data_IF_729251846854
#
_entry.id   IF_729251846854
#
_cell.length_a   1.000
_cell.length_b   1.000
_cell.length_c   1.000
_cell.angle_alpha   90.00
_cell.angle_beta   90.00
_cell.angle_gamma   90.00
#
_symmetry.space_group_name_H-M   'P 1'
#
loop_
_entity.id
_entity.type
_entity.pdbx_description
1 polymer ?
#
# COMPACT_ATOMS: atom_id res chain seq x y z
N UNK A 1 10.03 -5.39 -8.86
CA UNK A 1 9.88 -6.70 -8.40
C UNK A 1 8.68 -7.56 -7.71
N UNK A 2 7.88 -8.39 -8.27
CA UNK A 2 6.99 -9.04 -8.22
C UNK A 2 7.32 -10.59 -7.97
N UNK A 3 7.28 -10.50 -6.63
CA UNK A 3 7.13 -12.27 -5.74
C UNK A 3 6.16 -12.73 -5.71
N UNK A 4 6.19 -13.52 -6.85
CA UNK A 4 5.40 -14.77 -6.47
C UNK A 4 5.46 -15.72 -5.43
N UNK A 5 4.81 -15.86 -4.43
CA UNK A 5 4.66 -16.63 -3.32
C UNK A 5 4.40 -17.81 -3.55
N UNK A 6 4.65 -19.01 -4.49
CA UNK A 6 4.11 -20.70 -4.18
C UNK A 6 4.58 -21.42 -3.50
N UNK A 7 3.76 -21.58 -2.18
CA UNK A 7 3.95 -22.67 -1.46
C UNK A 7 4.24 -24.11 -2.10
N UNK A 8 5.46 -24.63 -2.23
CA UNK A 8 5.29 -26.26 -2.41
C UNK A 8 5.60 -26.72 -1.05
N UNK A 9 4.96 -27.83 -0.68
CA UNK A 9 5.18 -29.00 0.43
C UNK A 9 6.19 -29.96 -0.10
N UNK A 10 7.08 -30.00 0.37
CA UNK A 10 8.46 -30.37 -0.51
C UNK A 10 8.73 -32.22 0.73
N UNK A 11 8.06 -33.77 0.41
CA UNK A 11 8.86 -34.52 1.06
C UNK A 11 9.92 -34.60 0.52
N UNK A 12 11.19 -35.59 1.56
CA UNK A 12 12.09 -35.60 1.46
C UNK A 12 12.90 -37.26 0.47
N UNK A 13 13.61 -37.09 -0.62
CA UNK A 13 13.60 -37.95 -1.28
C UNK A 13 15.41 -37.77 -1.74
N UNK A 14 16.56 -37.91 -0.94
CA UNK A 14 17.88 -38.82 -1.72
C UNK A 14 18.50 -38.53 -3.13
N UNK A 15 19.42 -37.82 -3.02
CA UNK A 15 20.81 -38.11 -3.65
C UNK A 15 21.85 -37.41 -4.68
N UNK A 16 22.87 -37.34 -4.17
CA UNK A 16 23.47 -36.67 -4.59
C UNK A 16 24.88 -36.68 -5.76
N UNK A 17 24.98 -35.61 -6.99
CA UNK A 17 25.39 -35.40 -7.93
C UNK A 17 26.15 -33.84 -8.39
N UNK A 18 26.81 -34.20 -8.88
CA UNK A 18 27.82 -32.58 -9.37
C UNK A 18 26.82 -31.48 -10.05
N UNK A 19 26.17 -30.65 -9.51
CA UNK A 19 24.97 -30.05 -10.31
C UNK A 19 25.76 -28.52 -10.73
N UNK A 20 25.55 -28.53 -12.60
CA UNK A 20 25.66 -27.29 -13.56
C UNK A 20 24.13 -26.73 -12.78
N UNK A 21 24.88 -25.17 -12.81
CA UNK A 21 23.81 -24.13 -11.93
C UNK A 21 22.21 -24.75 -11.83
N UNK A 22 21.69 -25.00 -11.20
CA UNK A 22 20.30 -24.99 -11.09
C UNK A 22 19.10 -23.74 -11.19
N UNK A 23 19.01 -23.14 -12.40
CA UNK A 23 18.30 -22.14 -12.37
C UNK A 23 17.11 -22.44 -11.65
N UNK A 24 16.23 -21.14 -10.44
CA UNK A 24 15.13 -21.76 -9.80
C UNK A 24 14.63 -21.68 -11.11
N UNK A 25 13.81 -22.79 -10.92
CA UNK A 25 12.32 -23.07 -11.50
C UNK A 25 11.18 -21.55 -11.50
N UNK A 26 11.19 -20.68 -10.73
CA UNK A 26 10.68 -19.74 -10.32
C UNK A 26 11.06 -18.08 -11.15
N UNK A 27 12.47 -18.65 -11.39
CA UNK A 27 13.13 -17.58 -12.95
C UNK A 27 12.94 -17.82 -13.89
N UNK A 28 12.58 -19.00 -14.52
CA UNK A 28 11.90 -19.46 -15.55
C UNK A 28 11.04 -19.32 -16.13
N UNK A 29 9.94 -19.34 -15.38
CA UNK A 29 8.46 -18.65 -15.03
C UNK A 29 7.99 -16.78 -15.30
N UNK A 30 8.94 -16.58 -14.90
CA UNK A 30 9.05 -15.17 -14.86
C UNK A 30 9.47 -14.31 -16.67
N UNK A 31 10.44 -15.62 -17.28
CA UNK A 31 11.26 -14.98 -18.74
C UNK A 31 9.66 -15.05 -19.69
N UNK A 32 9.70 -13.63 -20.41
CA UNK A 32 9.06 -13.69 -21.04
C UNK A 32 9.31 -14.46 -22.43
N UNK A 33 8.95 -15.79 -23.51
CA UNK A 33 9.77 -15.73 -24.39
C UNK A 33 9.83 -15.00 -25.39
N UNK A 34 11.08 -15.64 -26.52
CA UNK A 34 11.67 -14.81 -27.49
C UNK A 34 10.89 -14.44 -28.82
N UNK A 35 9.91 -15.81 -28.78
CA UNK A 35 8.97 -15.10 -30.25
C UNK A 35 7.84 -14.36 -29.55
N UNK A 36 7.10 -14.15 -28.51
CA UNK A 36 6.75 -12.79 -28.05
C UNK A 36 7.36 -11.62 -28.13
N UNK A 37 8.62 -11.72 -27.18
CA UNK A 37 9.29 -10.07 -27.23
C UNK A 37 10.08 -10.13 -28.76
N UNK A 38 10.06 -10.55 -29.69
CA UNK A 38 10.91 -10.61 -30.71
C UNK A 38 9.78 -10.89 -32.22
N UNK A 39 8.04 -10.90 -31.68
CA UNK A 39 7.01 -10.61 -32.53
C UNK A 39 6.60 -9.44 -33.12
N UNK A 40 7.33 -9.05 -34.87
CA UNK A 40 7.51 -7.57 -35.29
C UNK A 40 5.74 -7.24 -35.24
N UNK A 41 5.04 -8.17 -35.59
CA UNK A 41 3.62 -7.91 -35.26
C UNK A 41 2.84 -6.80 -34.23
N UNK A 42 3.53 -7.62 -33.04
CA UNK A 42 3.61 -7.07 -31.61
C UNK A 42 4.27 -5.89 -31.38
N UNK A 43 5.56 -5.61 -31.40
CA UNK A 43 6.18 -4.59 -31.64
C UNK A 43 5.37 -3.61 -32.44
N UNK A 44 5.45 -3.70 -33.60
CA UNK A 44 4.54 -2.52 -34.49
C UNK A 44 3.24 -2.13 -33.71
N UNK A 45 2.28 -3.04 -33.20
CA UNK A 45 1.02 -2.75 -32.43
C UNK A 45 1.52 -1.93 -31.40
N UNK A 46 2.48 -2.37 -30.81
CA UNK A 46 2.88 -1.53 -29.30
C UNK A 46 3.06 -0.33 -29.26
N UNK A 47 4.00 0.10 -30.65
CA UNK A 47 4.19 1.40 -31.33
C UNK A 47 2.72 2.16 -31.13
N UNK A 48 1.90 1.92 -31.29
CA UNK A 48 0.70 2.65 -31.40
C UNK A 48 0.61 3.47 -29.66
N UNK A 49 0.98 2.61 -28.21
CA UNK A 49 1.17 3.14 -27.39
C UNK A 49 2.19 4.46 -27.02
N UNK A 50 1.86 5.31 -26.25
CA UNK A 50 2.81 6.42 -26.18
C UNK A 50 4.52 5.55 -25.50
N UNK A 51 5.15 6.05 -26.47
CA UNK A 51 6.61 5.30 -26.67
C UNK A 51 7.76 5.40 -24.57
N UNK A 52 7.04 6.34 -23.64
CA UNK A 52 7.80 6.66 -22.52
C UNK A 52 6.93 6.14 -21.26
N UNK A 53 5.48 4.99 -21.77
CA UNK A 53 4.79 4.28 -21.00
C UNK A 53 5.19 2.91 -21.38
N UNK A 54 5.81 2.27 -20.21
CA UNK A 54 5.63 1.10 -20.23
C UNK A 54 4.68 0.02 -19.71
N UNK A 55 3.30 -0.28 -20.42
CA UNK A 55 2.27 -1.19 -20.05
C UNK A 55 2.33 -2.69 -20.02
N UNK A 56 3.87 -3.24 -20.08
CA UNK A 56 4.45 -4.68 -20.36
C UNK A 56 3.88 -5.79 -21.01
N UNK A 57 2.97 -4.92 -21.92
CA UNK A 57 1.96 -5.67 -23.17
C UNK A 57 2.68 -6.70 -23.30
N UNK A 58 3.84 -7.27 -23.49
CA UNK A 58 4.79 -9.20 -23.86
C UNK A 58 4.01 -9.67 -22.46
N UNK A 59 4.61 -9.25 -21.34
CA UNK A 59 4.41 -9.77 -20.34
C UNK A 59 2.80 -10.00 -20.01
N UNK A 60 1.68 -9.15 -20.55
CA UNK A 60 0.50 -9.32 -19.86
C UNK A 60 -0.09 -10.41 -20.73
N UNK A 61 0.58 -10.63 -22.17
CA UNK A 61 0.32 -11.44 -23.25
C UNK A 61 0.68 -12.60 -22.70
N UNK A 62 2.33 -12.99 -21.79
CA UNK A 62 2.84 -14.59 -21.68
C UNK A 62 1.72 -14.87 -20.24
N UNK A 63 1.30 -13.64 -19.85
CA UNK A 63 0.90 -13.84 -18.54
C UNK A 63 -0.93 -15.03 -18.72
N UNK A 64 -1.49 -14.19 -19.50
CA UNK A 64 -2.84 -14.57 -19.94
C UNK A 64 -2.92 -15.96 -21.19
N UNK A 65 -1.79 -15.88 -21.77
CA UNK A 65 -1.58 -17.40 -22.69
C UNK A 65 -0.91 -18.35 -21.03
N UNK A 66 -0.39 -18.55 -19.87
CA UNK A 66 0.16 -19.17 -18.70
C UNK A 66 -0.87 -19.74 -17.95
N UNK A 67 -1.93 -18.71 -18.30
CA UNK A 67 -3.48 -19.04 -17.10
C UNK A 67 -4.40 -19.42 -17.96
N UNK A 68 -4.16 -19.82 -19.33
CA UNK A 68 -5.08 -20.34 -20.85
C UNK A 68 -6.08 -19.14 -20.48
N UNK A 69 -6.31 -18.55 -20.14
CA UNK A 69 -7.78 -17.34 -19.55
C UNK A 69 -8.35 -17.34 -21.30
N UNK A 70 -9.86 -17.06 -20.91
CA UNK A 70 -10.32 -16.89 -22.52
C UNK A 70 -11.28 -15.66 -22.30
N UNK A 71 -11.98 -15.23 -21.00
CA UNK A 71 -12.04 -13.80 -20.50
C UNK A 71 -10.58 -12.82 -19.75
N UNK A 72 -10.48 -11.80 -19.67
CA UNK A 72 -9.92 -10.91 -19.36
C UNK A 72 -10.28 -9.47 -19.26
N UNK A 73 -10.31 -9.15 -18.01
CA UNK A 73 -10.39 -7.63 -17.74
C UNK A 73 -8.95 -6.51 -17.54
N UNK A 74 -9.59 -5.53 -17.76
CA UNK A 74 -8.62 -4.58 -17.70
C UNK A 74 -9.15 -3.53 -16.54
N UNK A 75 -8.77 -3.18 -15.45
CA UNK A 75 -8.77 -2.05 -14.95
C UNK A 75 -8.17 -1.09 -14.65
N UNK A 76 -7.81 0.13 -14.62
CA UNK A 76 -7.15 1.00 -14.71
C UNK A 76 -7.69 2.56 -14.33
N UNK A 77 -7.11 3.09 -14.02
CA UNK A 77 -7.26 4.89 -13.09
C UNK A 77 -7.51 5.29 -14.58
N UNK A 78 -8.28 6.69 -14.28
CA UNK A 78 -9.28 7.38 -15.16
C UNK A 78 -7.79 8.20 -16.76
N UNK A 79 -6.73 8.44 -15.59
CA UNK A 79 -5.53 9.07 -16.69
C UNK A 79 -5.19 7.86 -17.57
N UNK A 80 -5.45 6.21 -17.57
CA UNK A 80 -4.90 5.80 -18.39
C UNK A 80 -5.81 4.86 -19.53
N UNK A 81 -7.65 5.16 -19.17
CA UNK A 81 -8.58 4.76 -19.93
C UNK A 81 -8.29 5.04 -21.01
N UNK A 82 -7.74 6.15 -21.51
CA UNK A 82 -7.19 6.71 -23.30
C UNK A 82 -6.41 5.90 -23.71
N UNK A 83 -5.92 4.73 -23.62
CA UNK A 83 -5.57 3.63 -23.80
C UNK A 83 -5.89 2.28 -24.26
N UNK A 84 -7.33 2.22 -23.49
CA UNK A 84 -7.56 0.68 -22.97
C UNK A 84 -8.46 0.35 -24.46
N UNK A 85 -9.07 0.78 -25.15
CA UNK A 85 -9.68 0.40 -26.49
C UNK A 85 -8.00 -0.05 -27.39
N UNK A 86 -7.18 0.38 -27.46
CA UNK A 86 -5.88 0.13 -27.81
C UNK A 86 -5.16 -1.15 -27.55
N UNK A 87 -5.10 -0.90 -25.87
CA UNK A 87 -4.66 -1.96 -25.07
C UNK A 87 -5.53 -3.79 -25.54
N UNK A 88 -6.67 -3.54 -25.63
CA UNK A 88 -7.76 -4.54 -26.28
C UNK A 88 -7.78 -5.64 -27.22
N UNK A 89 -7.92 -4.20 -27.91
CA UNK A 89 -7.17 -4.69 -29.66
C UNK A 89 -6.07 -5.62 -29.42
N UNK A 90 -4.64 -5.01 -28.65
CA UNK A 90 -3.52 -5.93 -28.90
C UNK A 90 -4.03 -7.00 -28.43
N UNK A 91 -4.15 -7.22 -26.87
CA UNK A 91 -4.31 -8.52 -26.42
C UNK A 91 -5.22 -9.27 -26.96
N UNK A 92 -6.29 -8.88 -27.53
CA UNK A 92 -7.08 -9.57 -28.04
C UNK A 92 -6.27 -10.18 -29.47
N UNK A 93 -6.06 -9.89 -30.01
CA UNK A 93 -5.37 -9.99 -31.08
C UNK A 93 -3.76 -11.04 -31.16
N UNK A 94 -3.20 -11.15 -29.94
CA UNK A 94 -2.47 -11.85 -29.69
C UNK A 94 -2.40 -13.11 -28.56
N UNK A 95 -4.12 -12.85 -28.17
CA UNK A 95 -4.18 -13.98 -27.15
C UNK A 95 -5.62 -14.74 -27.76
N UNK A 96 -6.20 -14.37 -28.34
CA UNK A 96 -7.42 -14.90 -28.59
C UNK A 96 -8.54 -15.01 -27.66
N UNK A 97 -7.89 -13.98 -26.44
CA UNK A 97 -8.79 -13.57 -25.11
C UNK A 97 -9.99 -12.61 -25.38
N UNK A 98 -11.58 -12.90 -25.06
CA UNK A 98 -12.05 -11.69 -25.12
C UNK A 98 -11.67 -11.00 -24.08
N UNK A 99 -11.58 -9.87 -24.12
CA UNK A 99 -10.97 -8.74 -23.12
C UNK A 99 -12.07 -7.61 -23.35
N UNK A 100 -12.26 -7.38 -21.77
CA UNK A 100 -13.02 -5.97 -21.26
C UNK A 100 -12.72 -5.13 -20.52
N UNK A 101 -13.18 -4.01 -20.51
CA UNK A 101 -12.65 -2.74 -20.11
C UNK A 101 -13.73 -2.64 -18.24
N UNK A 102 -13.03 -2.54 -17.40
CA UNK A 102 -13.61 -2.35 -15.95
C UNK A 102 -14.25 -0.75 -16.26
N UNK A 103 -15.27 -0.17 -16.61
CA UNK A 103 -15.12 1.24 -16.53
C UNK A 103 -15.64 2.11 -15.60
N UNK A 104 -15.65 1.43 -13.78
CA UNK A 104 -15.55 2.19 -13.28
C UNK A 104 -14.94 2.56 -12.22
N UNK A 105 -14.59 3.70 -11.36
CA UNK A 105 -13.33 4.68 -11.16
C UNK A 105 -12.40 4.05 -10.14
N UNK A 106 -11.24 4.09 -10.55
CA UNK A 106 -9.96 3.73 -9.74
C UNK A 106 -9.02 4.41 -9.20
N UNK A 107 -9.20 4.55 -8.09
CA UNK A 107 -8.26 5.43 -7.32
C UNK A 107 -6.97 4.92 -7.38
N UNK A 108 -6.57 3.85 -7.01
CA UNK A 108 -5.54 2.91 -6.24
C UNK A 108 -5.60 1.71 -6.24
N UNK A 109 -4.63 0.80 -5.96
CA UNK A 109 -4.18 -0.13 -5.33
C UNK A 109 -5.36 -0.54 -4.72
N UNK A 110 -6.21 0.05 -3.82
CA UNK A 110 -6.67 -0.54 -2.90
C UNK A 110 -8.23 -0.93 -3.71
N UNK A 111 -8.55 -0.27 -4.75
CA UNK A 111 -9.61 -0.69 -5.97
C UNK A 111 -9.66 -1.62 -6.63
N UNK A 112 -8.48 -2.60 -6.45
CA UNK A 112 -8.99 -3.84 -7.17
C UNK A 112 -10.12 -4.32 -7.07
N UNK A 113 -10.65 -4.45 -8.21
CA UNK A 113 -11.99 -5.50 -8.66
C UNK A 113 -12.02 -6.52 -8.77
N UNK A 114 -11.78 -7.53 -7.85
CA UNK A 114 -11.58 -8.96 -8.17
C UNK A 114 -13.05 -9.31 -7.92
N UNK A 115 -14.28 -8.55 -7.10
CA UNK A 115 -15.18 -9.46 -7.25
C UNK A 115 -15.99 -8.93 -8.11
N UNK A 116 -15.80 -7.77 -9.00
CA UNK A 116 -17.10 -7.71 -10.38
C UNK A 116 -16.29 -8.80 -11.66
N UNK A 117 -14.91 -8.72 -11.18
CA UNK A 117 -14.48 -9.40 -12.45
C UNK A 117 -14.85 -11.15 -12.28
N UNK A 118 -14.59 -11.93 -10.50
CA UNK A 118 -15.28 -12.77 -10.62
C UNK A 118 -16.42 -13.03 -10.68
N UNK A 119 -17.76 -11.92 -10.70
CA UNK A 119 -18.69 -12.34 -11.16
C UNK A 119 -19.46 -12.35 -12.45
N UNK A 120 -18.37 -11.33 -13.26
CA UNK A 120 -18.69 -11.41 -14.57
C UNK A 120 -17.49 -13.41 -15.18
N UNK A 121 -17.34 -13.84 -14.57
CA UNK A 121 -16.49 -15.74 -14.78
C UNK A 121 -15.41 -15.13 -15.96
N UNK A 122 -14.80 -13.55 -14.94
CA UNK A 122 -13.22 -13.82 -16.07
C UNK A 122 -12.60 -14.29 -15.46
N UNK A 123 -11.52 -15.09 -16.04
CA UNK A 123 -10.25 -15.62 -15.58
C UNK A 123 -9.12 -14.95 -15.10
N UNK A 124 -9.23 -13.73 -15.64
CA UNK A 124 -7.83 -13.01 -15.60
C UNK A 124 -7.92 -11.80 -15.38
N UNK A 125 -7.47 -10.83 -14.28
CA UNK A 125 -7.59 -9.21 -14.30
C UNK A 125 -6.27 -8.53 -14.33
N UNK A 126 -6.34 -7.78 -15.16
CA UNK A 126 -5.21 -6.87 -15.41
C UNK A 126 -5.23 -5.85 -14.61
N UNK A 127 -5.14 -5.29 -13.68
CA UNK A 127 -4.67 -4.09 -12.69
C UNK A 127 -3.73 -3.18 -13.07
N UNK A 128 -4.07 -1.60 -13.86
CA UNK A 128 -3.04 -0.97 -14.48
C UNK A 128 -2.73 0.16 -13.51
N UNK A 129 -1.10 1.07 -13.44
CA UNK A 129 -1.12 2.04 -12.61
C UNK A 129 -0.84 2.18 -10.78
N UNK A 130 -0.77 0.91 -10.62
CA UNK A 130 -0.83 0.85 -9.09
C UNK A 130 0.32 -0.44 -8.61
N UNK A 131 0.86 -0.60 -7.68
CA UNK A 131 1.84 -1.34 -6.71
C UNK A 131 0.39 -2.40 -6.19
N UNK A 132 0.60 -3.62 -6.22
CA UNK A 132 0.15 -4.75 -5.04
C UNK A 132 0.26 -4.27 -3.82
N UNK A 133 -0.95 -4.09 -3.37
CA UNK A 133 -0.97 -3.29 -1.85
C UNK A 133 -1.90 -4.06 -1.09
N UNK A 134 -3.11 -4.66 -1.98
CA UNK A 134 -3.84 -5.82 -1.13
C UNK A 134 -3.64 -7.09 -1.25
N UNK A 135 -3.22 -8.35 -0.62
CA UNK A 135 -2.75 -9.57 -0.30
C UNK A 135 -4.21 -10.11 -1.61
N UNK A 136 -3.92 -10.43 -2.47
CA UNK A 136 -5.11 -11.39 -3.16
C UNK A 136 -4.56 -12.74 -2.96
N UNK A 137 -5.60 -13.41 -2.25
CA UNK A 137 -5.71 -15.10 -2.31
C UNK A 137 -5.86 -15.61 -4.04
N UNK A 138 -4.53 -15.64 -4.28
CA UNK A 138 -4.93 -16.67 -5.88
C UNK A 138 -5.04 -18.43 -5.63
N UNK A 139 -5.32 -18.89 -4.25
CA UNK A 139 -5.40 -20.42 -3.95
C UNK A 139 -6.99 -20.74 -4.17
N UNK A 140 -8.08 -19.74 -4.04
CA UNK A 140 -9.82 -20.41 -3.50
C UNK A 140 -9.96 -20.68 -5.19
N UNK A 141 -10.05 -20.06 -6.01
CA UNK A 141 -10.69 -20.00 -7.51
C UNK A 141 -9.43 -19.61 -8.43
N UNK A 142 -9.86 -20.22 -9.31
CA UNK A 142 -8.63 -20.03 -10.59
C UNK A 142 -8.18 -18.60 -11.22
N UNK A 143 -8.77 -17.56 -10.42
CA UNK A 143 -8.80 -16.23 -10.97
C UNK A 143 -7.46 -15.48 -10.46
N UNK A 144 -6.85 -15.20 -11.48
CA UNK A 144 -5.49 -14.71 -11.60
C UNK A 144 -5.53 -12.91 -11.69
N UNK A 145 -4.69 -11.95 -10.86
CA UNK A 145 -4.48 -10.70 -10.80
C UNK A 145 -3.21 -10.55 -11.26
N UNK A 146 -2.95 -10.07 -12.49
CA UNK A 146 -1.51 -8.87 -12.64
C UNK A 146 -1.30 -7.83 -12.76
N UNK A 147 -0.73 -7.14 -11.58
CA UNK A 147 -0.37 -5.66 -11.79
C UNK A 147 0.79 -5.32 -12.42
N UNK A 148 0.28 -4.01 -12.71
CA UNK A 148 1.10 -3.60 -14.30
C UNK A 148 1.12 -2.20 -13.53
N UNK A 149 2.78 -1.92 -13.09
CA UNK A 149 2.56 -0.28 -12.26
C UNK A 149 2.80 0.71 -13.32
N UNK A 150 2.91 0.23 -14.77
CA UNK A 150 2.81 1.48 -16.00
C UNK A 150 4.08 2.60 -15.60
N UNK A 151 5.39 1.62 -15.50
CA UNK A 151 6.40 2.71 -15.24
C UNK A 151 6.47 3.90 -16.44
N UNK A 152 6.76 5.07 -15.73
CA UNK A 152 6.64 6.22 -16.84
C UNK A 152 8.19 6.63 -17.14
N UNK A 153 8.64 6.76 -18.22
CA UNK A 153 9.93 7.77 -18.44
C UNK A 153 10.14 8.91 -17.99
N UNK A 154 10.79 10.04 -17.84
CA UNK A 154 11.12 10.65 -17.39
C UNK A 154 12.48 11.57 -17.93
N UNK A 155 12.66 13.16 -17.99
CA UNK A 155 13.31 13.46 -18.26
C UNK A 155 14.47 13.69 -16.83
N UNK A 156 15.38 12.52 -16.61
CA UNK A 156 16.08 12.77 -15.59
C UNK A 156 17.00 13.59 -15.20
N UNK A 157 17.73 13.88 -16.31
CA UNK A 157 18.83 15.03 -16.02
C UNK A 157 18.52 16.45 -15.81
N UNK A 158 17.01 16.17 -16.86
CA UNK A 158 16.31 17.71 -15.79
C UNK A 158 16.05 17.64 -14.53
N UNK A 159 15.80 16.56 -13.52
CA UNK A 159 15.47 16.63 -12.27
C UNK A 159 16.66 16.73 -11.81
N UNK A 160 17.80 16.04 -12.03
CA UNK A 160 19.03 16.34 -11.37
C UNK A 160 19.11 17.59 -11.34
N UNK A 161 19.42 18.19 -12.29
CA UNK A 161 19.90 19.94 -12.44
C UNK A 161 18.74 20.68 -11.64
N UNK A 162 17.61 20.49 -11.35
CA UNK A 162 16.56 20.87 -10.54
C UNK A 162 17.08 20.73 -9.19
N UNK A 163 16.87 19.82 -8.88
CA UNK A 163 17.74 19.40 -7.34
C UNK A 163 18.78 20.44 -7.00
N UNK A 164 20.04 19.82 -7.93
CA UNK A 164 21.51 20.92 -7.91
C UNK A 164 21.40 21.89 -7.95
N UNK A 165 20.23 22.66 -8.30
CA UNK A 165 20.40 24.13 -8.84
C UNK A 165 19.42 24.67 -7.22
N UNK A 166 18.84 23.78 -6.61
CA UNK A 166 17.88 24.07 -5.46
C UNK A 166 18.81 23.95 -3.91
N UNK A 167 19.13 22.90 -3.93
CA UNK A 167 19.96 22.65 -2.63
C UNK A 167 21.38 22.70 -2.70
N UNK A 168 22.04 23.41 -1.36
CA UNK A 168 23.36 23.18 -1.72
C UNK A 168 24.33 21.69 -1.49
N UNK A 169 25.27 21.39 -1.80
CA UNK A 169 26.03 19.98 -1.96
C UNK A 169 25.91 19.72 -0.17
N UNK A 170 25.72 18.38 0.30
CA UNK A 170 26.01 17.95 1.74
C UNK A 170 24.72 17.79 1.86
N UNK A 171 23.29 18.52 1.78
CA UNK A 171 22.01 18.87 2.31
C UNK A 171 21.32 17.22 1.97
N UNK A 172 20.87 16.84 3.55
CA UNK A 172 20.22 15.03 3.62
C UNK A 172 19.00 15.88 3.23
N UNK A 173 18.30 14.68 2.04
CA UNK A 173 17.27 15.26 1.06
C UNK A 173 16.64 13.56 1.01
N UNK A 174 15.19 13.54 1.49
CA UNK A 174 14.19 12.31 1.74
C UNK A 174 13.84 12.28 -0.32
N UNK A 175 13.75 11.59 -0.86
CA UNK A 175 13.28 11.46 -2.18
C UNK A 175 11.66 10.19 -2.10
N UNK A 176 10.79 10.86 -2.34
CA UNK A 176 9.93 10.08 -2.72
C UNK A 176 9.04 10.36 -3.93
N UNK A 177 7.76 9.48 -3.96
CA UNK A 177 7.86 9.26 -5.78
C UNK A 177 5.83 8.59 -5.21
N UNK A 178 5.47 8.78 -6.39
CA UNK A 178 4.10 7.53 -6.57
C UNK A 178 5.39 6.04 -7.53
N UNK A 179 4.18 5.00 -7.58
CA UNK A 179 5.15 4.35 -8.19
C UNK A 179 5.59 4.33 -9.73
N UNK A 180 4.58 5.21 -10.46
CA UNK A 180 5.03 5.20 -11.90
C UNK A 180 6.58 5.96 -11.93
N UNK A 181 6.48 6.55 -11.36
CA UNK A 181 8.41 7.04 -11.38
C UNK A 181 8.90 6.85 -10.09
N UNK A 182 8.86 5.64 -9.28
CA UNK A 182 10.20 5.23 -8.49
C UNK A 182 11.14 4.55 -9.18
N UNK A 183 11.00 3.74 -10.64
CA UNK A 183 12.16 3.59 -10.92
C UNK A 183 13.45 4.41 -11.48
N UNK A 184 13.03 5.86 -11.75
CA UNK A 184 13.33 6.83 -12.20
C UNK A 184 14.13 7.16 -10.65
N UNK A 185 13.25 7.59 -9.47
CA UNK A 185 13.31 8.43 -8.52
C UNK A 185 14.77 7.83 -8.03
N UNK A 186 14.57 6.12 -7.80
CA UNK A 186 15.51 4.95 -7.64
C UNK A 186 17.08 5.60 -8.36
N UNK A 187 16.73 5.78 -9.59
CA UNK A 187 17.85 5.82 -10.70
C UNK A 187 19.03 7.46 -10.07
N UNK A 188 18.27 8.64 -10.27
CA UNK A 188 18.26 9.60 -9.71
C UNK A 188 18.50 9.60 -7.90
N UNK A 189 18.12 8.66 -7.56
CA UNK A 189 18.84 8.80 -6.05
C UNK A 189 20.62 8.11 -5.58
N UNK A 190 20.82 7.47 -6.81
CA UNK A 190 22.29 6.78 -6.95
C UNK A 190 22.87 7.59 -7.18
N UNK A 191 22.87 8.96 -8.39
CA UNK A 191 23.12 9.79 -8.80
C UNK A 191 23.76 10.99 -7.95
N UNK A 192 22.80 10.85 -7.06
CA UNK A 192 22.53 12.30 -6.14
C UNK A 192 23.62 11.81 -4.46
N UNK A 193 23.59 11.02 -4.56
CA UNK A 193 24.60 10.58 -3.55
C UNK A 193 25.81 10.74 -3.90
N UNK A 194 26.44 11.05 -4.87
CA UNK A 194 27.41 11.93 -5.02
C UNK A 194 28.14 12.91 -3.98
N UNK A 195 26.38 14.05 -3.94
CA UNK A 195 26.76 15.47 -3.84
C UNK A 195 25.67 15.66 -2.51
N UNK A 196 24.97 14.74 -2.17
CA UNK A 196 23.90 15.16 -1.23
C UNK A 196 23.48 13.75 -0.23
N UNK A 197 23.17 14.03 1.10
CA UNK A 197 23.24 12.55 1.83
C UNK A 197 21.40 12.68 1.87
N UNK A 198 21.38 11.70 0.75
CA UNK A 198 19.89 10.91 -0.24
C UNK A 198 19.62 9.69 0.86
N UNK A 199 18.34 9.68 1.52
CA UNK A 199 17.29 8.85 1.85
C UNK A 199 16.12 8.67 0.87
N UNK A 200 15.90 7.27 0.87
CA UNK A 200 14.98 6.41 -0.47
C UNK A 200 13.45 5.94 0.82
N UNK A 201 12.93 6.69 1.51
CA UNK A 201 12.33 6.35 2.81
C UNK A 201 11.72 4.91 1.74
N UNK A 202 10.99 3.51 3.15
CA UNK A 202 10.06 2.37 2.81
C UNK A 202 9.01 2.52 3.84
N UNK A 203 7.73 2.61 3.55
CA UNK A 203 7.10 2.02 4.20
C UNK A 203 6.34 0.72 3.57
N UNK A 204 6.87 -0.41 4.60
CA UNK A 204 6.29 -1.95 3.67
C UNK A 204 4.56 -1.59 3.65
N UNK A 205 3.79 -2.35 2.93
CA UNK A 205 4.53 -3.32 1.75
C UNK A 205 4.86 -2.32 0.29
N UNK A 206 4.89 -1.25 0.59
CA UNK A 206 5.51 -0.11 -0.48
C UNK A 206 7.28 -0.43 -1.05
N UNK A 207 6.88 -0.41 -2.23
CA UNK A 207 8.78 0.12 -2.61
C UNK A 207 9.25 0.96 -2.01
N UNK A 208 10.77 1.24 -1.94
CA UNK A 208 11.10 1.75 -1.61
C UNK A 208 11.47 3.43 -2.52
N UNK A 209 10.70 4.43 -1.69
CA UNK A 209 10.48 5.73 -2.29
C UNK A 209 9.28 6.00 -2.55
N UNK A 210 8.27 5.09 -2.58
CA UNK A 210 6.68 4.88 -2.72
C UNK A 210 6.25 5.30 -1.39
N UNK A 211 5.22 6.01 -1.74
CA UNK A 211 4.21 6.58 -1.41
C UNK A 211 2.50 6.71 -1.47
N UNK A 212 1.87 6.70 -0.61
CA UNK A 212 0.45 6.96 -0.86
C UNK A 212 -0.15 7.70 -0.49
N UNK A 213 -1.91 8.01 -0.79
CA UNK A 213 -2.47 9.39 -0.42
C UNK A 213 -2.10 8.78 1.29
N UNK A 214 -2.80 7.85 1.72
CA UNK A 214 -3.15 7.10 2.95
C UNK A 214 -2.10 6.30 3.86
N UNK A 215 -0.55 6.35 2.82
CA UNK A 215 0.45 5.86 3.92
C UNK A 215 1.63 6.55 3.38
N UNK A 216 2.26 6.74 4.30
CA UNK A 216 3.50 7.85 4.32
C UNK A 216 4.65 7.33 5.40
N UNK A 217 6.12 7.76 5.47
CA UNK A 217 7.09 7.01 5.81
C UNK A 217 6.93 8.67 7.22
N UNK A 218 6.90 8.49 8.49
CA UNK A 218 8.62 9.38 9.47
C UNK A 218 9.58 9.49 8.91
N UNK A 219 9.44 10.56 8.50
CA UNK A 219 11.34 10.91 7.95
C UNK A 219 12.54 11.40 9.37
N UNK A 220 13.93 10.86 9.77
CA UNK A 220 14.79 11.07 10.53
C UNK A 220 14.50 12.87 10.62
N UNK A 221 15.29 13.26 11.74
CA UNK A 221 15.35 14.40 12.15
C UNK A 221 16.39 15.38 11.12
N UNK A 222 16.99 14.36 10.76
CA UNK A 222 18.34 14.76 9.98
C UNK A 222 18.21 15.70 8.60
N UNK A 223 16.84 14.86 7.79
CA UNK A 223 16.67 15.47 6.45
C UNK A 223 15.97 16.47 6.60
N UNK A 224 16.75 17.18 6.09
CA UNK A 224 16.64 18.93 5.76
C UNK A 224 15.28 19.11 4.41
N UNK A 225 14.91 18.55 3.61
CA UNK A 225 13.91 18.17 3.00
C UNK A 225 13.67 17.32 1.94
N UNK A 226 12.51 17.00 1.85
CA UNK A 226 11.85 15.92 1.12
C UNK A 226 11.21 16.48 -0.66
N UNK A 227 12.18 15.57 -1.46
CA UNK A 227 11.83 16.04 -2.73
C UNK A 227 10.76 15.11 -3.24
N UNK A 228 9.28 15.59 -4.10
CA UNK A 228 8.48 14.59 -4.29
C UNK A 228 8.38 14.70 -5.98
N UNK A 229 8.56 13.43 -6.69
CA UNK A 229 8.84 12.85 -7.69
C UNK A 229 7.39 12.95 -8.10
N UNK A 230 6.52 13.84 -9.14
CA UNK A 230 5.09 13.60 -9.37
C UNK A 230 4.45 14.99 -9.59
N UNK A 231 3.37 14.97 -10.55
CA UNK A 231 2.81 15.85 -11.20
C UNK A 231 1.25 16.08 -10.46
N UNK A 232 1.12 15.60 -9.03
CA UNK A 232 0.13 15.84 -8.59
C UNK A 232 0.15 16.27 -7.33
N UNK A 233 -0.52 16.67 -6.19
CA UNK A 233 -0.11 16.91 -4.27
C UNK A 233 -1.09 16.32 -3.38
N UNK A 234 -1.59 15.31 -3.95
CA UNK A 234 -2.21 14.32 -3.34
C UNK A 234 -1.29 12.90 -2.39
N UNK A 235 -0.43 12.64 -3.07
CA UNK A 235 0.69 12.03 -2.77
C UNK A 235 1.81 12.64 -1.74
N UNK A 236 2.54 14.31 -2.27
CA UNK A 236 3.29 14.57 -1.62
C UNK A 236 2.29 15.25 -0.41
N UNK A 237 1.29 16.05 -0.37
CA UNK A 237 0.38 16.15 1.05
C UNK A 237 0.35 14.97 2.20
N UNK A 238 0.13 13.88 2.01
CA UNK A 238 0.66 12.54 2.79
C UNK A 238 2.17 12.84 3.57
N UNK A 239 2.65 12.75 2.52
CA UNK A 239 4.64 12.86 3.06
C UNK A 239 4.38 14.17 4.13
N UNK A 240 3.94 15.20 3.97
CA UNK A 240 3.99 16.59 4.94
C UNK A 240 2.96 16.54 5.74
N UNK A 241 1.51 15.85 5.62
CA UNK A 241 0.78 15.59 7.04
C UNK A 241 1.86 14.84 7.96
N UNK A 242 2.26 13.66 7.76
CA UNK A 242 3.21 13.33 8.16
C UNK A 242 4.62 13.28 8.86
N UNK A 243 5.04 14.35 8.26
CA UNK A 243 6.32 15.34 8.29
C UNK A 243 6.22 16.70 8.47
N UNK A 244 5.27 17.25 9.53
CA UNK A 244 5.24 19.02 9.41
C UNK A 244 5.89 20.07 9.17
N UNK A 245 7.67 19.36 9.90
CA UNK A 245 8.36 20.60 10.32
C UNK A 245 9.56 20.22 9.04
N UNK A 246 9.40 19.46 7.88
CA UNK A 246 10.29 18.87 6.69
C UNK A 246 9.92 19.85 5.65
N UNK A 247 10.60 20.75 4.92
CA UNK A 247 10.79 21.63 4.14
C UNK A 247 10.30 20.87 2.91
N UNK A 248 9.19 20.75 1.87
CA UNK A 248 8.45 20.26 1.12
C UNK A 248 9.05 20.62 -0.44
N UNK A 249 9.08 19.86 -1.78
CA UNK A 249 9.18 20.23 -2.74
C UNK A 249 8.68 19.33 -3.85
N UNK A 250 7.92 19.50 -4.63
CA UNK A 250 7.39 18.91 -5.66
C UNK A 250 8.18 19.15 -6.83
N UNK A 251 8.49 18.21 -7.79
CA UNK A 251 9.03 18.24 -9.10
C UNK A 251 8.38 17.76 -10.22
N UNK A 252 7.37 18.16 -10.97
CA UNK A 252 6.74 17.76 -11.61
C UNK A 252 7.49 17.24 -13.24
N UNK A 253 6.94 16.09 -13.45
CA UNK A 253 8.36 15.67 -14.60
C UNK A 253 7.68 16.34 -16.19
N UNK A 254 5.97 16.83 -15.87
CA UNK A 254 5.53 16.61 -17.09
C UNK A 254 5.87 18.64 -17.69
N UNK A 255 5.58 19.11 -16.44
CA UNK A 255 5.86 21.21 -16.63
C UNK A 255 7.64 21.30 -16.21
N UNK A 256 8.33 20.02 -15.89
CA UNK A 256 9.85 20.34 -15.70
C UNK A 256 9.86 21.86 -14.03
N UNK A 257 9.27 21.56 -13.18
CA UNK A 257 9.06 22.58 -12.46
C UNK A 257 9.17 22.16 -11.10
N UNK A 258 10.48 22.10 -10.43
CA UNK A 258 10.84 22.08 -8.97
C UNK A 258 10.25 23.04 -8.04
N UNK A 259 8.92 22.94 -7.69
CA UNK A 259 8.41 24.02 -6.79
C UNK A 259 8.38 23.57 -4.90
N UNK A 260 8.46 24.78 -4.60
CA UNK A 260 8.27 24.92 -2.74
C UNK A 260 6.54 24.62 -2.32
N UNK A 261 6.44 23.51 -2.14
CA UNK A 261 5.04 23.27 -1.58
C UNK A 261 5.19 23.50 -0.33
N UNK A 262 3.22 23.82 0.26
CA UNK A 262 3.13 23.65 1.51
C UNK A 262 2.06 23.66 1.92
N UNK A 263 1.66 23.08 3.43
CA UNK A 263 0.61 22.33 3.89
C UNK A 263 -0.14 23.51 4.69
N UNK A 264 -1.39 23.23 5.10
CA UNK A 264 -1.76 24.20 6.29
C UNK A 264 -2.21 23.40 7.14
N UNK A 265 -1.30 22.43 8.00
CA UNK A 265 -1.34 21.57 8.81
C UNK A 265 -2.28 22.23 10.09
N UNK A 266 -2.20 23.85 10.69
CA UNK A 266 -3.41 24.31 11.59
C UNK A 266 -4.76 24.06 11.02
N UNK A 267 -5.12 24.28 10.06
CA UNK A 267 -6.45 24.54 9.60
C UNK A 267 -6.35 23.26 9.11
N UNK A 268 -6.00 22.14 8.89
CA UNK A 268 -6.11 20.45 9.03
C UNK A 268 -6.66 19.89 10.31
N UNK A 269 -5.42 19.98 11.00
CA UNK A 269 -5.56 19.55 12.42
C UNK A 269 -7.21 20.25 13.44
N UNK A 270 -6.99 21.75 13.81
CA UNK A 270 -8.39 22.02 13.80
C UNK A 270 -9.72 21.78 12.93
N UNK A 271 -9.71 21.28 11.87
CA UNK A 271 -11.00 20.90 11.44
C UNK A 271 -11.18 19.35 11.69
N UNK A 272 -10.19 18.66 11.93
CA UNK A 272 -10.55 17.70 12.47
C UNK A 272 -10.39 17.05 13.47
N UNK A 273 -9.76 17.96 14.28
CA UNK A 273 -10.57 18.34 16.41
C UNK A 273 -11.75 18.62 16.56
N UNK A 274 -12.23 19.52 15.89
CA UNK A 274 -13.51 19.84 15.70
C UNK A 274 -14.44 18.51 15.49
N UNK A 275 -14.08 18.25 14.40
CA UNK A 275 -15.15 17.07 13.83
C UNK A 275 -14.82 15.88 15.11
N UNK A 276 -13.76 15.69 15.64
CA UNK A 276 -13.85 14.45 16.92
C UNK A 276 -14.37 15.01 17.96
N UNK A 277 -14.77 16.42 18.49
CA UNK A 277 -15.02 17.00 19.58
C UNK A 277 -16.58 16.94 19.51
N UNK A 278 -17.60 17.03 18.26
CA UNK A 278 -18.48 16.79 18.04
C UNK A 278 -19.08 15.69 17.80
N UNK A 279 -18.04 14.51 17.52
CA UNK A 279 -18.42 12.95 17.69
C UNK A 279 -18.40 12.52 19.11
N UNK A 280 -17.62 13.33 20.05
CA UNK A 280 -17.86 12.52 21.67
C UNK A 280 -19.33 13.11 22.04
N UNK A 281 -20.02 13.78 21.59
CA UNK A 281 -21.49 14.01 22.29
C UNK A 281 -22.42 13.42 21.15
N UNK A 282 -22.10 12.94 19.83
CA UNK A 282 -23.00 11.67 19.01
C UNK A 282 -23.54 10.56 19.92
N UNK A 283 -25.15 10.60 19.72
CA UNK A 283 -25.87 9.81 20.11
C UNK A 283 -26.08 8.51 19.56
N UNK A 284 -25.99 8.73 18.01
CA UNK A 284 -26.12 7.74 17.02
C UNK A 284 -25.09 7.89 16.19
N UNK A 285 -24.39 6.76 15.85
CA UNK A 285 -22.59 6.35 15.22
C UNK A 285 -23.37 6.05 13.59
N UNK A 286 -22.80 6.02 12.88
CA UNK A 286 -22.99 5.80 11.31
C UNK A 286 -21.62 5.01 10.89
N UNK A 287 -21.26 3.81 10.58
CA UNK A 287 -20.19 2.49 9.99
C UNK A 287 -20.56 2.56 8.58
N UNK A 288 -19.68 3.28 7.74
CA UNK A 288 -19.10 3.34 6.63
C UNK A 288 -18.37 2.38 5.97
N UNK A 289 -18.54 1.21 5.32
CA UNK A 289 -17.60 0.08 4.63
C UNK A 289 -17.84 0.55 3.55
N UNK A 290 -16.72 0.69 2.92
CA UNK A 290 -15.70 1.36 1.62
C UNK A 290 -16.34 -0.68 0.61
N UNK A 291 -16.86 0.02 -0.75
CA UNK A 291 -17.11 -1.53 -1.49
C UNK A 291 -16.63 -1.09 -2.93
N UNK A 292 -15.80 0.05 -3.17
CA UNK A 292 -15.42 0.10 -4.04
C UNK A 292 -13.85 -0.88 -4.18
N UNK A 293 -13.92 -1.90 -4.88
CA UNK A 293 -13.12 -2.95 -4.18
C UNK A 293 -12.52 -3.21 -3.05
N UNK A 294 -11.15 -3.42 -2.60
CA UNK A 294 -10.70 -3.95 -1.54
C UNK A 294 -10.29 -2.55 -0.49
N UNK A 295 -10.75 -1.22 -0.63
CA UNK A 295 -10.70 -0.46 0.14
C UNK A 295 -11.15 -0.45 1.64
N UNK A 296 -12.21 -1.16 1.78
CA UNK A 296 -13.30 -1.18 3.33
C UNK A 296 -11.88 -2.48 3.80
N UNK A 297 -12.32 -2.51 5.25
CA UNK A 297 -11.94 -3.45 5.89
C UNK A 297 -12.80 -4.10 6.84
N UNK A 298 -13.23 -5.31 6.96
CA UNK A 298 -14.28 -6.09 7.94
C UNK A 298 -13.58 -5.98 8.92
N UNK A 299 -12.18 -6.20 9.27
CA UNK A 299 -11.85 -6.36 10.41
C UNK A 299 -11.84 -5.10 11.02
N UNK A 300 -11.56 -4.08 10.22
CA UNK A 300 -11.79 -2.54 11.27
C UNK A 300 -12.93 -2.51 11.87
N UNK A 301 -14.09 -2.71 11.01
CA UNK A 301 -15.63 -2.32 10.99
C UNK A 301 -16.06 -3.34 12.14
N UNK A 302 -15.64 -4.84 12.72
CA UNK A 302 -15.83 -5.20 13.51
C UNK A 302 -15.27 -4.87 14.13
N UNK A 303 -14.27 -4.20 14.61
CA UNK A 303 -13.29 -3.70 15.48
C UNK A 303 -14.62 -2.40 16.43
N UNK A 304 -14.66 -1.39 15.06
CA UNK A 304 -15.20 -0.60 15.58
C UNK A 304 -17.10 -0.48 16.47
N UNK A 305 -17.43 -1.96 15.53
CA UNK A 305 -18.74 -2.49 16.10
C UNK A 305 -18.40 -2.94 17.68
N UNK A 306 -17.55 -3.86 18.04
CA UNK A 306 -17.20 -4.05 19.04
C UNK A 306 -17.19 -3.15 19.96
N UNK A 307 -16.14 -1.66 20.05
CA UNK A 307 -16.03 -0.60 20.44
C UNK A 307 -17.64 0.14 20.72
N UNK A 308 -18.43 -0.14 19.86
CA UNK A 308 -19.45 0.86 20.14
C UNK A 308 -20.41 0.39 20.86
N UNK A 309 -20.69 -1.38 20.71
CA UNK A 309 -21.48 -2.00 21.25
C UNK A 309 -21.03 -1.98 23.11
N UNK A 310 -20.06 -1.94 23.49
CA UNK A 310 -18.76 -1.85 24.49
C UNK A 310 -19.35 -0.78 25.00
N UNK A 311 -19.99 0.33 24.59
CA UNK A 311 -19.90 2.04 25.18
C UNK A 311 -21.57 1.95 25.49
N UNK A 312 -21.94 0.78 24.63
CA UNK A 312 -23.90 0.99 25.05
C UNK A 312 -24.24 2.85 23.65
N UNK A 313 -23.90 2.67 22.68
CA UNK A 313 -23.42 3.37 21.76
C UNK A 313 -24.32 2.94 20.57
N UNK A 314 -25.38 3.03 20.41
CA UNK A 314 -26.20 2.54 19.05
C UNK A 314 -25.25 3.25 17.62
N UNK A 315 -25.44 2.15 16.70
CA UNK A 315 -24.95 2.66 15.43
C UNK A 315 -25.90 1.47 14.23
N UNK A 316 -25.96 2.51 12.66
CA UNK A 316 -26.12 1.70 11.43
C UNK A 316 -24.76 1.66 11.02
N UNK A 317 -25.41 0.69 9.64
CA UNK A 317 -24.01 -0.05 8.95
C UNK A 317 -24.50 0.52 7.69
N UNK A 318 -23.62 1.14 6.89
CA UNK A 318 -24.06 1.37 5.38
C UNK A 318 -22.26 1.24 4.51
N UNK A 319 -22.88 0.70 3.40
CA UNK A 319 -22.05 -0.34 2.27
C UNK A 319 -21.89 1.05 1.32
N UNK A 320 -20.95 1.42 0.60
CA UNK A 320 -20.80 2.49 -0.21
C UNK A 320 -19.65 2.29 -1.06
N UNK A 321 -19.67 2.06 -2.45
CA UNK A 321 -18.31 2.19 -3.31
C UNK A 321 -17.85 3.92 -3.28
N UNK A 322 -18.60 4.46 -3.48
CA UNK A 322 -18.33 6.15 -3.39
C UNK A 322 -19.10 6.56 -2.30
N UNK A 323 -18.35 7.64 -1.30
CA UNK A 323 -19.26 8.61 -0.06
C UNK A 323 -19.04 9.75 -0.65
N UNK A 324 -20.68 10.11 -0.88
CA UNK A 324 -20.69 11.81 -1.13
C UNK A 324 -21.66 12.21 -0.58
N UNK A 325 -21.69 13.10 0.02
CA UNK A 325 -22.53 14.51 1.52
C UNK A 325 -23.80 14.15 0.92
N UNK A 326 -24.38 14.49 -0.10
CA UNK A 326 -25.71 14.19 -0.83
C UNK A 326 -26.19 12.74 -0.03
N UNK A 327 -25.18 11.54 -0.43
CA UNK A 327 -25.75 10.78 0.06
C UNK A 327 -26.44 10.36 1.41
N UNK A 328 -25.53 11.00 2.24
CA UNK A 328 -24.84 10.99 3.72
C UNK A 328 -26.21 11.51 4.47
N UNK A 329 -26.53 12.64 3.73
CA UNK A 329 -27.61 13.49 4.20
C UNK A 329 -28.90 12.76 4.13
N UNK A 330 -29.16 11.86 3.80
CA UNK A 330 -30.64 11.19 3.50
C UNK A 330 -30.85 10.31 4.39
N UNK A 331 -29.61 10.69 5.37
CA UNK A 331 -29.42 9.52 6.75
C UNK A 331 -30.03 10.26 7.94
N UNK A 332 -30.46 11.20 8.16
CA UNK A 332 -30.35 12.44 9.50
C UNK A 332 -30.58 11.78 10.72
N UNK A 333 -30.70 10.78 11.21
CA UNK A 333 -30.37 9.88 12.12
C UNK A 333 -29.40 9.99 12.97
N UNK A 334 -28.34 9.85 11.96
CA UNK A 334 -27.13 9.66 12.10
C UNK A 334 -26.26 10.91 12.79
N UNK A 335 -25.39 10.91 14.16
CA UNK A 335 -25.08 12.37 14.47
C UNK A 335 -23.60 12.07 13.87
N UNK A 336 -23.03 11.20 13.72
CA UNK A 336 -21.22 11.01 13.14
C UNK A 336 -21.22 9.92 12.24
N UNK A 337 -20.26 10.09 11.46
CA UNK A 337 -20.16 9.16 10.58
C UNK A 337 -18.56 8.42 10.46
N UNK A 338 -17.99 7.92 10.57
CA UNK A 338 -17.21 7.01 10.96
C UNK A 338 -16.85 5.88 9.80
N UNK A 339 -15.70 6.24 8.65
CA UNK A 339 -15.42 5.63 6.76
C UNK A 339 -14.54 4.97 7.05
N UNK A 340 -14.41 3.47 6.86
CA UNK A 340 -13.54 2.46 6.42
C UNK A 340 -13.45 2.24 5.39
N UNK A 341 -13.00 3.53 4.85
CA UNK A 341 -12.89 3.75 3.16
C UNK A 341 -11.18 4.16 3.03
N UNK A 342 -11.29 5.36 1.99
CA UNK A 342 -10.09 5.95 1.80
C UNK A 342 -10.45 6.90 2.85
N UNK A 343 -8.93 7.35 3.53
CA UNK A 343 -8.74 8.13 4.98
C UNK A 343 -8.79 9.33 4.41
N UNK A 344 -8.09 10.12 3.26
CA UNK A 344 -8.42 11.22 2.82
C UNK A 344 -9.72 11.82 2.54
N UNK A 345 -10.94 10.65 2.09
CA UNK A 345 -11.82 11.07 2.28
C UNK A 345 -11.91 12.29 3.36
N UNK A 346 -11.99 11.90 4.51
CA UNK A 346 -12.21 12.48 5.90
C UNK A 346 -11.24 13.81 6.03
N UNK A 347 -9.97 12.90 5.64
CA UNK A 347 -8.97 14.75 6.03
C UNK A 347 -8.80 15.70 4.93
N UNK A 348 -9.36 15.72 3.93
CA UNK A 348 -9.15 16.54 2.95
C UNK A 348 -10.80 17.31 2.49
N UNK A 349 -11.92 16.22 2.68
CA UNK A 349 -13.15 16.56 1.97
C UNK A 349 -14.33 16.19 3.46
N UNK A 350 -13.61 16.37 4.49
CA UNK A 350 -14.82 15.84 5.75
C UNK A 350 -15.27 16.74 6.44
N UNK A 351 -15.02 18.40 5.74
CA UNK A 351 -16.11 19.61 6.09
C UNK A 351 -17.11 19.60 5.00
N UNK A 352 -17.01 19.57 3.75
CA UNK A 352 -18.12 19.25 2.95
C UNK A 352 -19.07 18.12 3.20
N UNK A 353 -19.16 17.38 4.62
CA UNK A 353 -19.99 16.53 5.11
C UNK A 353 -20.52 17.39 6.19
N UNK A 354 -22.21 17.69 5.98
CA UNK A 354 -23.15 18.44 6.92
C UNK A 354 -22.84 17.62 8.54
N UNK A 355 -22.48 16.65 8.73
CA UNK A 355 -22.57 15.67 9.85
C UNK A 355 -20.54 15.15 10.23
N UNK A 356 -20.26 15.39 10.90
CA UNK A 356 -18.47 14.86 11.41
C UNK A 356 -18.31 13.40 10.24
N UNK A 357 -17.56 13.36 9.77
CA UNK A 357 -17.14 12.43 9.17
C UNK A 357 -15.64 12.06 9.48
N UNK A 358 -15.63 10.86 10.37
CA UNK A 358 -14.10 10.59 10.86
C UNK A 358 -13.23 9.39 9.87
N UNK A 359 -12.02 9.27 10.09
CA UNK A 359 -11.66 7.93 10.15
C UNK A 359 -11.67 7.17 10.56
N UNK A 360 -11.11 5.56 10.87
CA UNK A 360 -11.08 4.78 11.84
C UNK A 360 -10.25 5.17 13.43
N UNK A 361 -9.17 6.00 12.82
CA UNK A 361 -8.09 6.80 13.69
C UNK A 361 -8.74 7.83 14.62
N UNK A 362 -9.49 8.57 13.63
CA UNK A 362 -10.38 9.72 14.70
C UNK A 362 -11.51 8.96 15.51
N UNK A 363 -12.08 8.05 15.11
CA UNK A 363 -12.86 7.34 15.91
C UNK A 363 -12.37 6.59 17.15
N UNK A 364 -11.28 6.04 17.03
CA UNK A 364 -10.55 5.90 18.07
C UNK A 364 -10.48 6.91 19.11
N UNK A 365 -10.05 8.29 18.74
CA UNK A 365 -9.48 8.99 19.58
C UNK A 365 -10.96 9.89 20.23
N UNK A 366 -11.60 9.78 19.19
CA UNK A 366 -13.38 10.06 19.64
C UNK A 366 -13.96 9.38 20.73
N UNK A 367 -13.58 7.85 20.76
CA UNK A 367 -13.80 6.82 21.89
C UNK A 367 -13.17 6.68 23.05
N UNK A 368 -12.00 7.72 23.20
CA UNK A 368 -11.13 7.66 24.31
C UNK A 368 -9.95 6.15 23.98
N UNK A 369 -10.00 5.27 22.98
CA UNK A 369 -9.09 4.20 22.98
C UNK A 369 -8.03 4.55 22.68
N UNK A 370 -7.17 5.55 21.97
CA UNK A 370 -6.04 6.58 22.05
C UNK A 370 -6.14 8.12 22.50
N UNK A 371 -4.68 8.81 22.81
CA UNK A 371 -4.84 9.96 22.43
C UNK A 371 -4.44 10.80 21.31
N UNK A 372 -4.94 11.84 20.82
CA UNK A 372 -4.67 12.25 19.67
C UNK A 372 -2.97 12.32 19.47
N UNK A 373 -2.67 11.63 18.18
CA UNK A 373 -0.97 11.96 17.87
C UNK A 373 -0.57 13.05 16.96
N UNK A 374 0.78 13.20 17.07
CA UNK A 374 1.19 14.68 16.86
C UNK A 374 2.38 14.24 16.39
N UNK A 375 3.16 13.94 15.06
CA UNK A 375 2.32 14.28 13.84
C UNK A 375 0.81 13.25 13.36
N UNK A 376 -0.22 13.69 12.83
CA UNK A 376 -1.36 13.24 12.34
C UNK A 376 -0.20 11.48 11.67
N UNK A 377 -1.13 10.48 12.04
CA UNK A 377 -0.67 9.53 11.69
C UNK A 377 -1.23 8.83 10.31
N UNK A 378 -0.50 8.73 8.96
CA UNK A 378 -1.03 8.39 7.79
C UNK A 378 -0.35 7.09 7.53
N UNK A 379 -1.00 5.77 8.31
CA UNK A 379 -0.21 5.03 8.34
C UNK A 379 -1.06 3.99 8.17
N UNK A 380 -2.34 4.10 7.50
CA UNK A 380 -3.37 2.53 6.88
C UNK A 380 -3.08 1.35 6.50
N UNK A 381 -2.33 1.52 5.43
CA UNK A 381 -1.81 0.53 5.12
C UNK A 381 0.06 0.40 5.49
N UNK A 382 0.43 1.09 6.76
CA UNK A 382 1.75 0.35 6.83
C UNK A 382 1.68 -0.91 7.70
N UNK A 383 3.11 -1.51 7.07
CA UNK A 383 3.23 -3.41 8.19
C UNK A 383 3.39 -2.63 9.27
N UNK A 384 4.02 -1.60 10.09
CA UNK A 384 3.97 -1.32 11.27
C UNK A 384 2.70 -0.54 12.05
N UNK A 385 1.66 -1.19 11.74
CA UNK A 385 0.53 -0.53 12.17
C UNK A 385 0.70 0.17 13.59
N UNK A 386 -0.10 1.15 13.89
CA UNK A 386 -0.10 2.15 15.17
C UNK A 386 -1.27 1.17 15.94
N UNK A 387 -2.10 0.88 15.41
CA UNK A 387 -3.38 0.18 16.46
C UNK A 387 -4.67 -0.38 15.05
N UNK A 388 -5.71 -0.76 15.82
CA UNK A 388 -6.73 -1.41 14.76
C UNK A 388 -7.67 -0.41 13.74
N UNK A 389 -7.22 0.55 14.03
CA UNK A 389 -7.52 1.73 12.90
C UNK A 389 -6.93 1.69 11.57
N UNK A 390 -5.68 0.64 11.48
CA UNK A 390 -5.50 0.62 10.29
C UNK A 390 -5.55 -1.20 9.54
N UNK A 391 -5.31 -1.42 8.25
CA UNK A 391 -5.76 -2.91 7.59
C UNK A 391 -4.77 -3.32 7.74
N UNK A 392 -3.59 -3.62 8.25
CA UNK A 392 -2.38 -4.32 8.68
C UNK A 392 -2.45 -4.79 9.98
N UNK A 393 -3.02 -3.89 10.77
CA UNK A 393 -2.56 -4.48 12.06
C UNK A 393 -2.88 -5.84 12.39
N UNK A 394 -2.20 -6.46 13.19
CA UNK A 394 -1.90 -7.91 14.02
C UNK A 394 -1.48 -8.51 12.66
N UNK A 395 -0.78 -8.57 11.32
CA UNK A 395 -0.31 -8.99 10.01
C UNK A 395 0.90 -9.55 10.35
N UNK A 396 1.21 -8.13 11.23
CA UNK A 396 3.24 -8.68 11.66
C UNK A 396 3.40 -10.04 11.81
N UNK A 397 4.10 -10.74 11.32
CA UNK A 397 5.08 -11.75 12.24
C UNK A 397 5.81 -11.27 13.26
N UNK A 398 5.31 -11.52 14.60
CA UNK A 398 5.64 -10.86 15.87
C UNK A 398 7.21 -11.62 15.87
N UNK A 399 8.23 -10.67 16.12
CA UNK A 399 9.46 -11.16 16.39
C UNK A 399 9.07 -12.79 16.87
N UNK A 400 9.65 -13.81 16.09
CA UNK A 400 10.01 -15.15 16.41
C UNK A 400 10.29 -15.27 17.67
N UNK A 401 9.05 -15.77 18.48
CA UNK A 401 9.08 -16.22 19.93
C UNK A 401 10.26 -17.40 20.15
N UNK A 402 11.95 -17.01 20.38
CA UNK A 402 13.07 -18.29 20.90
C UNK A 402 11.77 -19.50 21.83
N UNK A 403 11.63 -20.04 20.80
CA UNK A 403 10.88 -21.93 20.91
C UNK A 403 10.68 -22.22 22.51
N UNK A 404 9.20 -22.09 22.93
CA UNK A 404 8.88 -22.95 24.03
C UNK A 404 8.69 -24.19 23.66
N UNK A 405 8.93 -25.27 24.09
CA UNK A 405 8.94 -26.25 23.83
C UNK A 405 7.45 -27.32 24.49
N UNK A 406 6.98 -27.78 23.50
CA UNK A 406 5.44 -28.41 24.04
C UNK A 406 5.19 -28.95 25.66
N UNK A 407 4.54 -28.54 26.42
CA UNK A 407 4.02 -29.63 27.68
C UNK A 407 2.41 -29.65 27.81
N UNK A 408 1.99 -30.57 27.62
CA UNK A 408 1.82 -31.60 28.16
C UNK A 408 1.11 -31.68 29.33
N UNK A 409 -0.31 -31.93 29.04
CA UNK A 409 -1.37 -32.03 29.77
C UNK A 409 -0.87 -32.54 31.53
N UNK A 410 -1.62 -32.14 32.47
CA UNK A 410 -1.70 -32.38 34.08
C UNK A 410 -2.76 -31.73 34.23
N UNK A 411 -3.96 -32.32 35.53
CA UNK A 411 -5.02 -31.47 36.27
C UNK A 411 -4.59 -31.49 37.49
N UNK A 412 -5.29 -30.01 37.72
CA UNK A 412 -5.72 -30.12 39.58
C UNK A 412 -4.85 -30.31 40.53
N UNK A 413 -4.59 -29.14 41.38
CA UNK A 413 -4.47 -29.22 42.57
C UNK A 413 -4.05 -27.91 43.35
N UNK A 414 -4.78 -26.92 43.38
CA UNK A 414 -4.85 -26.48 45.01
C UNK A 414 -3.41 -25.72 45.90
N UNK A 415 -3.49 -24.66 46.00
CA UNK A 415 -3.16 -23.80 46.83
C UNK A 415 -1.59 -22.94 46.83
N UNK A 416 -1.92 -22.13 46.77
CA UNK A 416 -1.06 -20.70 48.15
C UNK A 416 -0.19 -20.12 48.25
N UNK A 417 0.03 -18.81 48.05
CA UNK A 417 0.69 -17.24 48.56
C UNK A 417 2.09 -17.30 47.74
N UNK A 418 2.50 -16.13 47.37
CA UNK A 418 3.37 -15.21 47.07
C UNK A 418 3.93 -14.42 48.38
N UNK A 419 4.64 -13.44 48.34
CA UNK A 419 5.73 -12.47 47.59
C UNK A 419 7.18 -12.25 47.39
N UNK A 420 7.59 -12.47 46.48
CA UNK A 420 8.46 -11.55 46.04
C UNK A 420 10.18 -11.06 47.11
N UNK A 421 10.82 -9.96 45.98
CA UNK A 421 12.04 -10.01 45.60
C UNK A 421 12.98 -9.64 46.41
N UNK A 422 14.33 -9.79 45.85
CA UNK A 422 15.76 -9.17 45.83
C UNK A 422 16.93 -9.57 45.20
N UNK A 423 17.82 -8.09 44.39
CA UNK A 423 18.39 -8.34 43.30
C UNK A 423 19.52 -8.46 43.87
N UNK A 424 20.40 -7.74 43.18
CA UNK A 424 22.49 -7.79 43.48
C UNK A 424 23.02 -9.30 43.18
N UNK A 425 24.00 -9.10 42.57
CA UNK A 425 25.34 -8.40 41.48
C UNK A 425 26.73 -9.44 41.69
N UNK A 426 27.39 -9.22 40.57
CA UNK A 426 28.48 -9.19 39.80
C UNK A 426 29.09 -11.36 39.40
N UNK A 427 28.92 -11.55 37.98
CA UNK A 427 30.76 -10.67 37.45
C UNK A 427 31.44 -11.72 37.63
N UNK A 428 32.11 -11.97 36.08
CA UNK A 428 33.50 -12.61 35.66
C UNK A 428 33.70 -14.04 36.59
N UNK A 429 34.53 -14.74 36.13
CA UNK A 429 35.09 -15.30 34.81
C UNK A 429 35.80 -16.85 34.74
N UNK A 430 35.65 -17.35 33.26
CA UNK A 430 36.75 -17.92 32.70
C UNK A 430 36.57 -19.55 32.84
N UNK A 431 37.60 -19.74 31.85
CA UNK A 431 38.52 -21.38 31.20
C UNK A 431 37.37 -22.47 30.81
N UNK A 432 37.24 -22.33 29.55
CA UNK A 432 38.36 -23.12 28.66
C UNK A 432 38.12 -24.52 28.12
N UNK A 433 37.97 -25.36 27.41
CA UNK A 433 38.26 -26.52 26.67
C UNK A 433 37.64 -27.22 27.27
N UNK A 434 37.45 -28.70 26.12
CA UNK A 434 37.79 -29.38 24.95
C UNK A 434 37.10 -29.91 24.54
N UNK A 435 36.46 -30.11 23.45
CA UNK A 435 35.72 -31.20 21.95
C UNK A 435 36.93 -32.25 22.07
N UNK A 436 36.88 -33.86 21.75
CA UNK A 436 35.67 -33.88 20.16
C UNK A 436 35.39 -35.02 20.41
N UNK A 437 34.22 -35.41 19.63
CA UNK A 437 34.27 -36.57 18.91
C UNK A 437 33.68 -38.19 19.79
N UNK A 438 32.50 -38.62 19.08
CA UNK A 438 32.09 -39.70 18.67
C UNK A 438 30.93 -39.69 18.03
#
# INVERSE_FOLDING_TARGET
>A
MAALVVSETAEPGSRVGPGRGRISRGRLANQIPPEILNNPQLQAAVQALPSNYNFEIPKTIWRIQQAQAKKVALQMPEGLLLFACTIVDILERFTKAEVMVMGDVTYGACCVDDFTARALGVDFLVHYGHSCLVPMDTSVQDFRVLYVFVDIRIDTAHLLDSVRLTFAPGSSLALVSTIQFVSTLQAAAQELKAEYHVSVPQCKPLSPGEILGCTSPRLPKEVEAVVYLGDGRFHLESVMIANPNVPAYRYDPYSKVLSREHYDHQRMQATRQEAIAAARSAKTWGLILGTLGRQGSPKILEHLESRLKGLGLPFVRLLLSEIFPSKLSLLPMVDVWVQVACPRLSIDWGSAFPKPLLTPYEAAVALKDISWQQPYPMDFYAGNSLGPWTVNHGRDPGPRGLGQPASGKVQQGFRGQSPAPACEGCSCADLKAALPAS
#
